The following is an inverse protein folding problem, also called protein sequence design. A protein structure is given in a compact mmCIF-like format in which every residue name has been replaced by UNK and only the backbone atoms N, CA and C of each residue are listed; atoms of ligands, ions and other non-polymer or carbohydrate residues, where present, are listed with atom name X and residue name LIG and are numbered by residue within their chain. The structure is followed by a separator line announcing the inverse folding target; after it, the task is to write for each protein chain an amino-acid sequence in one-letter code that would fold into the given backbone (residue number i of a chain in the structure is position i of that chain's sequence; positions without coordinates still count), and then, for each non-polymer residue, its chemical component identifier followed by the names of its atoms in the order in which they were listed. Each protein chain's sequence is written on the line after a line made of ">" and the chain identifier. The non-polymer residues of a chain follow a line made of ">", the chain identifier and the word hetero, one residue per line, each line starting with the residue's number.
data_IF_143042706160
#
_entry.id   IF_143042706160
#
_cell.length_a   1.000
_cell.length_b   1.000
_cell.length_c   1.000
_cell.angle_alpha   90.00
_cell.angle_beta   90.00
_cell.angle_gamma   90.00
#
_symmetry.space_group_name_H-M   'P 1'
#
loop_
_entity.id
_entity.type
_entity.pdbx_description
1 polymer ?
#
# COMPACT_ATOMS: atom_id res chain seq x y z
N UNK A 1 -4.57 5.07 -5.74
CA UNK A 1 -3.76 6.03 -6.33
C UNK A 1 -4.13 7.48 -6.29
N UNK A 2 -5.55 7.59 -6.52
CA UNK A 2 -5.97 9.13 -6.45
C UNK A 2 -6.24 9.72 -5.08
N UNK A 3 -7.01 8.87 -4.06
CA UNK A 3 -7.01 9.32 -2.76
C UNK A 3 -5.68 9.63 -2.36
N UNK A 4 -4.26 8.74 -2.24
CA UNK A 4 -2.93 8.91 -2.13
C UNK A 4 -2.38 10.87 -2.78
N UNK A 5 -2.91 10.67 -4.01
CA UNK A 5 -2.30 12.29 -4.36
C UNK A 5 -3.04 13.56 -3.78
N UNK A 6 -4.11 13.23 -3.66
CA UNK A 6 -5.00 14.21 -2.93
C UNK A 6 -4.84 14.54 -1.54
N UNK A 7 -3.94 13.47 -0.94
CA UNK A 7 -3.79 13.39 0.68
C UNK A 7 -2.23 14.24 0.94
N UNK A 8 -1.67 13.75 -0.51
CA UNK A 8 -0.08 14.41 -0.33
C UNK A 8 0.24 16.21 -1.04
N UNK A 9 -1.06 15.98 -1.57
CA UNK A 9 -0.83 17.79 -2.56
C UNK A 9 -1.88 18.94 -1.37
N UNK A 10 -1.87 18.10 -0.15
CA UNK A 10 -2.57 18.93 1.23
C UNK A 10 -1.39 19.69 1.43
N UNK A 11 -1.77 21.50 1.76
CA UNK A 11 -0.59 22.15 2.24
C UNK A 11 0.25 21.63 2.82
N UNK A 12 -0.21 21.10 4.34
CA UNK A 12 0.56 20.64 5.46
C UNK A 12 1.28 19.84 5.00
N UNK A 13 0.81 18.70 3.99
CA UNK A 13 2.00 17.79 3.70
C UNK A 13 3.31 18.03 3.06
N UNK A 14 2.85 19.16 1.76
CA UNK A 14 3.99 19.81 1.23
C UNK A 14 4.91 21.14 1.48
N UNK A 15 4.57 21.27 2.53
CA UNK A 15 5.14 22.31 3.75
C UNK A 15 6.25 21.48 4.56
N UNK A 16 5.95 20.48 4.94
CA UNK A 16 6.81 19.29 5.90
C UNK A 16 7.43 18.55 4.63
N UNK A 17 7.26 18.03 3.60
CA UNK A 17 8.71 18.09 2.43
C UNK A 17 8.99 18.94 2.05
N UNK A 18 9.00 20.29 2.36
CA UNK A 18 9.44 21.80 1.21
C UNK A 18 9.00 20.72 -0.58
N UNK A 19 8.21 20.35 -0.67
CA UNK A 19 7.92 20.24 -2.00
C UNK A 19 6.45 21.33 -2.77
N UNK A 20 6.45 21.13 -4.16
CA UNK A 20 5.98 21.96 -4.59
C UNK A 20 4.13 20.88 -4.80
N UNK A 21 3.26 20.99 -5.58
CA UNK A 21 2.77 20.33 -6.27
C UNK A 21 2.75 19.48 -7.47
N UNK A 22 3.89 20.12 -8.37
CA UNK A 22 4.24 19.57 -9.43
C UNK A 22 5.37 18.60 -8.99
N UNK A 23 6.13 18.70 -7.94
CA UNK A 23 7.33 17.74 -7.57
C UNK A 23 6.38 16.80 -7.19
N UNK A 24 5.30 16.90 -6.78
CA UNK A 24 4.32 15.46 -6.19
C UNK A 24 3.78 14.82 -7.77
N UNK A 25 3.40 15.21 -8.72
CA UNK A 25 2.90 14.94 -9.48
C UNK A 25 3.90 14.15 -10.04
N UNK A 26 5.30 14.52 -10.89
CA UNK A 26 6.10 13.86 -11.14
C UNK A 26 6.66 12.47 -10.20
N UNK A 27 6.45 12.74 -9.04
CA UNK A 27 7.16 11.66 -8.22
C UNK A 27 5.68 10.60 -8.28
N UNK A 28 4.58 10.88 -8.20
CA UNK A 28 3.67 10.29 -8.44
C UNK A 28 3.09 9.29 -9.71
N UNK A 29 3.57 9.93 -10.77
CA UNK A 29 3.73 9.51 -12.57
C UNK A 29 4.82 9.06 -12.28
N UNK A 30 5.80 8.75 -11.73
CA UNK A 30 6.71 8.04 -11.55
C UNK A 30 6.62 6.38 -11.04
N UNK A 31 5.90 6.83 -10.16
CA UNK A 31 5.28 5.58 -9.38
C UNK A 31 4.16 4.90 -10.43
N UNK A 32 3.60 5.44 -10.93
CA UNK A 32 2.30 4.83 -11.98
C UNK A 32 3.33 3.65 -12.71
N UNK A 33 4.00 4.36 -13.30
CA UNK A 33 5.07 3.40 -14.14
C UNK A 33 5.50 1.92 -13.73
N UNK A 34 5.69 2.17 -12.47
CA UNK A 34 6.19 0.64 -11.72
C UNK A 34 5.13 0.06 -10.73
N UNK A 35 3.99 0.14 -10.99
CA UNK A 35 2.64 -0.42 -9.74
C UNK A 35 2.08 -1.35 -10.99
N UNK A 36 1.66 -2.11 -10.72
CA UNK A 36 0.37 -2.99 -11.30
C UNK A 36 -0.97 -2.92 -11.11
N UNK A 37 -1.42 -2.12 -12.28
CA UNK A 37 -3.18 -1.33 -12.00
C UNK A 37 -3.96 -3.29 -11.86
N UNK A 38 -4.28 -3.08 -10.48
CA UNK A 38 -5.34 -4.23 -10.14
C UNK A 38 -6.92 -4.09 -10.56
N UNK A 39 -7.46 -4.63 -10.81
CA UNK A 39 -9.01 -4.50 -11.45
C UNK A 39 -10.14 -5.46 -10.49
N UNK A 40 -10.32 -4.66 -9.81
CA UNK A 40 -11.30 -5.23 -8.62
C UNK A 40 -12.48 -5.94 -8.87
N UNK A 41 -12.92 -7.19 -9.06
CA UNK A 41 -13.83 -7.73 -9.83
C UNK A 41 -14.37 -8.27 -8.71
N UNK A 42 -14.31 -8.35 -7.53
CA UNK A 42 -15.06 -8.89 -5.68
C UNK A 42 -14.60 -7.74 -4.78
N UNK A 43 -15.95 -7.73 -3.99
CA UNK A 43 -16.14 -7.15 -2.94
C UNK A 43 -15.89 -7.55 -1.83
N UNK A 44 -14.91 -7.86 -0.48
CA UNK A 44 -14.64 -8.87 0.25
C UNK A 44 -15.04 -8.26 1.80
N UNK A 45 -16.06 -7.03 1.75
CA UNK A 45 -16.42 -6.22 2.59
C UNK A 45 -17.56 -6.46 3.46
N UNK A 46 -17.77 -6.67 4.48
CA UNK A 46 -16.82 -5.96 5.39
C UNK A 46 -15.74 -7.32 5.98
N UNK A 47 -14.46 -6.86 6.34
CA UNK A 47 -13.27 -7.89 6.53
C UNK A 47 -12.36 -6.97 7.93
N UNK A 48 -12.33 -5.59 7.40
CA UNK A 48 -11.57 -4.52 8.73
C UNK A 48 -12.25 -3.81 9.56
N UNK A 49 -11.50 -3.36 10.52
CA UNK A 49 -12.34 -2.64 11.42
C UNK A 49 -12.40 -0.84 11.06
N UNK A 50 -11.50 -0.48 10.01
CA UNK A 50 -11.22 0.98 9.62
C UNK A 50 -12.01 0.05 8.15
N UNK A 51 -13.13 0.67 7.60
CA UNK A 51 -13.84 0.96 6.11
C UNK A 51 -12.95 1.42 5.27
N UNK A 52 -12.09 2.48 5.56
CA UNK A 52 -11.29 2.86 4.60
C UNK A 52 -9.80 2.53 4.16
N UNK A 53 -9.70 1.19 5.28
CA UNK A 53 -8.37 0.06 4.71
C UNK A 53 -9.03 -0.82 4.00
N UNK A 54 -10.17 -1.29 4.13
CA UNK A 54 -11.08 -2.17 2.75
C UNK A 54 -10.36 -1.91 1.63
N UNK A 55 -10.16 -0.48 1.13
CA UNK A 55 -9.31 -0.88 -0.19
C UNK A 55 -8.29 -1.10 -0.49
N UNK A 56 -7.40 -1.46 0.38
CA UNK A 56 -5.83 -1.78 0.61
C UNK A 56 -6.20 -3.27 0.88
N UNK A 57 -6.55 -3.84 1.56
CA UNK A 57 -6.67 -5.36 1.22
C UNK A 57 -7.91 -6.21 0.53
N UNK A 58 -8.60 -4.92 -0.32
CA UNK A 58 -9.42 -5.28 -1.36
C UNK A 58 -8.50 -5.27 -2.72
N UNK A 59 -7.06 -4.61 -3.06
CA UNK A 59 -6.65 -4.52 -3.84
C UNK A 59 -5.46 -5.25 -3.92
N UNK A 60 -4.77 -5.70 -2.42
CA UNK A 60 -3.89 -7.00 -2.00
C UNK A 60 -4.63 -8.57 -2.94
N UNK A 61 -5.83 -8.62 -2.40
CA UNK A 61 -6.47 -10.21 -2.76
C UNK A 61 -7.00 -10.07 -4.03
N UNK A 62 -7.34 -9.11 -4.96
CA UNK A 62 -8.02 -8.92 -6.05
C UNK A 62 -6.59 -8.77 -6.67
N UNK A 63 -5.65 -8.79 -6.56
CA UNK A 63 -4.14 -8.69 -7.31
C UNK A 63 -3.03 -9.61 -6.71
N UNK A 64 -3.75 -10.73 -6.09
CA UNK A 64 -2.84 -12.21 -5.80
C UNK A 64 -1.58 -11.21 -5.08
N UNK A 65 -1.63 -10.36 -4.27
CA UNK A 65 -0.18 -9.96 -4.01
C UNK A 65 0.63 -10.67 -3.19
N UNK A 66 2.02 -10.97 -3.42
CA UNK A 66 2.65 -11.69 -2.62
C UNK A 66 2.92 -11.93 -1.13
N UNK A 67 2.67 -11.04 -0.31
CA UNK A 67 2.45 -10.17 0.71
C UNK A 67 1.76 -8.67 0.58
N UNK A 68 1.20 -8.05 2.10
CA UNK A 68 0.93 -6.69 2.40
C UNK A 68 2.13 -6.31 2.98
N UNK A 69 2.68 -4.91 2.78
CA UNK A 69 3.78 -4.61 3.50
C UNK A 69 2.94 -2.98 4.05
N UNK A 70 2.88 -2.67 5.21
CA UNK A 70 2.33 -1.91 6.06
C UNK A 70 3.36 -1.40 7.42
N UNK A 71 3.17 -0.46 8.12
CA UNK A 71 3.39 0.06 9.82
C UNK A 71 2.21 -0.29 10.56
N UNK A 72 1.25 -0.37 9.95
CA UNK A 72 -0.32 -0.34 10.83
C UNK A 72 -0.81 -2.25 10.68
N UNK A 73 0.52 -3.26 10.59
CA UNK A 73 0.39 -4.69 10.98
C UNK A 73 -1.11 -5.20 11.98
N UNK A 74 -1.58 -4.27 12.96
CA UNK A 74 -2.26 -4.79 13.67
C UNK A 74 -3.53 -4.58 13.05
N UNK A 75 -3.84 -3.68 12.30
CA UNK A 75 -5.03 -3.26 11.43
C UNK A 75 -5.85 -4.30 10.46
N UNK A 76 -4.66 -4.88 10.29
CA UNK A 76 -4.59 -5.93 8.58
C UNK A 76 -4.56 -7.84 9.53
N UNK A 77 -4.46 -7.93 10.49
CA UNK A 77 -4.28 -8.96 10.58
C UNK A 77 -5.40 -10.16 10.37
N UNK A 78 -6.36 -9.71 9.93
CA UNK A 78 -7.38 -10.49 9.19
C UNK A 78 -7.28 -11.04 7.84
N UNK A 79 -6.10 -10.40 7.10
CA UNK A 79 -5.72 -10.87 5.48
C UNK A 79 -4.94 -12.41 5.99
N UNK A 80 -4.73 -12.79 7.03
CA UNK A 80 -4.01 -14.06 7.51
C UNK A 80 -4.96 -15.28 7.10
N UNK A 81 -6.34 -14.54 6.68
CA UNK A 81 -7.60 -15.57 7.09
C UNK A 81 -7.59 -15.96 5.43
N UNK A 82 -6.52 -15.35 4.40
CA UNK A 82 -6.52 -15.19 2.97
C UNK A 82 -5.44 -15.62 2.76
N UNK A 83 -4.48 -16.24 3.80
CA UNK A 83 -3.10 -16.75 3.35
C UNK A 83 -2.01 -15.77 2.58
N UNK A 84 -2.46 -14.45 2.84
CA UNK A 84 -1.79 -13.30 2.59
C UNK A 84 -0.49 -12.93 4.23
N UNK A 85 0.56 -12.95 3.31
CA UNK A 85 1.76 -12.39 4.81
C UNK A 85 1.23 -10.79 4.94
N UNK A 86 1.70 -10.27 5.96
CA UNK A 86 1.50 -8.98 6.43
C UNK A 86 2.47 -8.88 7.05
N UNK A 87 3.81 -7.96 6.51
CA UNK A 87 4.92 -7.47 7.15
C UNK A 87 4.94 -5.98 7.17
N UNK A 88 5.88 -5.56 8.13
CA UNK A 88 6.55 -4.19 8.27
C UNK A 88 7.73 -4.31 7.28
N UNK A 89 7.88 -2.90 6.74
CA UNK A 89 8.83 -2.91 5.81
C UNK A 89 10.37 -3.17 5.76
N UNK A 90 10.55 -3.04 6.96
CA UNK A 90 12.11 -3.72 7.72
C UNK A 90 11.84 -5.02 8.34
N UNK A 91 10.94 -5.90 8.53
CA UNK A 91 10.90 -7.05 8.21
C UNK A 91 11.12 -7.49 6.89
N UNK A 92 9.93 -7.10 5.87
CA UNK A 92 10.00 -7.40 4.36
C UNK A 92 11.50 -7.64 4.04
N UNK A 93 12.21 -5.92 4.10
CA UNK A 93 13.78 -5.94 3.99
C UNK A 93 14.64 -7.13 4.28
N UNK A 94 14.85 -7.32 5.96
CA UNK A 94 15.32 -8.69 6.32
C UNK A 94 15.08 -9.79 5.27
N UNK A 95 13.84 -10.10 5.36
CA UNK A 95 13.77 -11.46 4.09
C UNK A 95 13.99 -11.22 2.79
N UNK A 96 14.01 -10.27 2.11
CA UNK A 96 14.43 -10.24 0.73
C UNK A 96 16.19 -10.12 0.68
N UNK A 97 16.55 -9.66 1.96
CA UNK A 97 18.25 -9.99 2.66
C UNK A 97 18.99 -11.12 2.23
N UNK A 98 18.03 -12.61 3.13
CA UNK A 98 18.18 -13.48 3.02
C UNK A 98 17.80 -14.65 2.07
N UNK A 99 16.77 -14.25 1.63
CA UNK A 99 16.90 -14.69 -0.36
C UNK A 99 18.32 -14.07 -0.85
N UNK A 100 17.95 -13.39 -0.73
CA UNK A 100 19.72 -12.80 -1.76
C UNK A 100 21.04 -13.47 -1.78
N UNK A 101 21.10 -14.01 -0.30
CA UNK A 101 21.85 -14.74 0.42
C UNK A 101 22.52 -16.10 0.24
N UNK A 102 21.08 -16.65 -0.43
CA UNK A 102 21.01 -18.59 -0.92
C UNK A 102 21.21 -18.57 -2.53
#
# INVERSE_FOLDING_TARGET
>A
MLEYEAVRKRPEHLAVGRRTGSMTDAFLDALCLLIEPVSIHYLWRPQLRDPADEMVLETALNGCADALITLNVKDFLVATRFRLPVATPGAFWRQLQEEKNQ
#
